data_IF_133237220751
#
_entry.id   IF_133237220751
#
_cell.length_a   1.000
_cell.length_b   1.000
_cell.length_c   1.000
_cell.angle_alpha   90.00
_cell.angle_beta   90.00
_cell.angle_gamma   90.00
#
_symmetry.space_group_name_H-M   'P 1'
#
loop_
_entity.id
_entity.type
_entity.pdbx_description
1 polymer ?
#
# COMPACT_ATOMS: atom_id res chain seq x y z
N UNK A 1 41.91 -36.38 -34.48
CA UNK A 1 41.39 -37.13 -35.00
C UNK A 1 39.91 -36.53 -35.18
N UNK A 2 39.09 -36.61 -35.61
CA UNK A 2 37.65 -36.26 -35.29
C UNK A 2 36.51 -37.44 -35.06
N UNK A 3 35.88 -37.30 -34.01
CA UNK A 3 34.15 -37.78 -34.28
C UNK A 3 33.47 -36.45 -33.86
N UNK A 4 32.57 -36.52 -34.65
CA UNK A 4 31.49 -35.58 -34.41
C UNK A 4 30.18 -36.22 -33.91
N UNK A 5 29.50 -35.42 -32.64
CA UNK A 5 28.29 -36.02 -32.10
C UNK A 5 27.09 -34.86 -32.47
N UNK A 6 26.59 -34.77 -33.19
CA UNK A 6 24.93 -33.92 -33.33
C UNK A 6 24.16 -34.41 -32.80
N UNK A 7 23.88 -34.37 -31.54
CA UNK A 7 21.96 -34.87 -30.60
C UNK A 7 21.48 -33.74 -31.17
N UNK A 8 20.86 -33.81 -31.97
CA UNK A 8 18.95 -32.87 -31.57
C UNK A 8 18.59 -33.21 -30.41
N UNK A 9 18.25 -32.39 -29.50
CA UNK A 9 17.00 -32.63 -28.42
C UNK A 9 15.60 -31.68 -28.84
N UNK A 10 14.77 -32.29 -29.33
CA UNK A 10 13.31 -31.28 -29.52
C UNK A 10 12.61 -31.88 -28.29
N UNK A 11 12.00 -30.81 -27.76
CA UNK A 11 10.71 -30.74 -27.40
C UNK A 11 10.28 -31.77 -26.15
N UNK A 12 10.57 -30.75 -25.26
CA UNK A 12 8.90 -31.19 -24.42
C UNK A 12 8.34 -29.98 -22.86
N UNK A 13 7.59 -29.39 -23.48
CA UNK A 13 6.63 -28.01 -22.41
C UNK A 13 6.77 -28.70 -21.40
N UNK A 14 7.52 -28.50 -20.63
CA UNK A 14 7.12 -28.25 -19.35
C UNK A 14 6.85 -26.56 -18.63
N UNK A 15 6.07 -25.97 -18.89
CA UNK A 15 6.35 -24.29 -18.17
C UNK A 15 5.82 -24.30 -16.77
N UNK A 16 7.21 -24.81 -15.73
CA UNK A 16 7.77 -24.56 -14.82
C UNK A 16 8.44 -22.96 -14.92
N UNK A 17 8.61 -22.32 -13.62
CA UNK A 17 9.11 -21.35 -13.71
C UNK A 17 10.47 -21.21 -13.96
N UNK A 18 10.89 -20.72 -15.45
CA UNK A 18 11.82 -20.68 -15.86
C UNK A 18 13.11 -20.06 -15.04
N UNK A 19 14.03 -20.74 -14.60
CA UNK A 19 15.17 -19.80 -13.73
C UNK A 19 15.85 -19.30 -14.53
N UNK A 20 15.97 -18.01 -14.47
CA UNK A 20 16.22 -16.76 -14.84
C UNK A 20 17.82 -16.76 -15.19
N UNK A 21 18.27 -16.30 -16.53
CA UNK A 21 19.48 -16.27 -16.65
C UNK A 21 20.12 -14.90 -16.10
N UNK A 22 21.42 -14.79 -15.58
CA UNK A 22 21.94 -14.32 -14.98
C UNK A 22 22.09 -12.59 -15.38
N UNK A 23 22.01 -12.80 -16.75
CA UNK A 23 21.94 -11.34 -17.44
C UNK A 23 20.45 -10.94 -16.89
N UNK A 24 19.13 -11.40 -16.56
CA UNK A 24 18.06 -11.22 -16.52
C UNK A 24 17.96 -10.52 -14.81
N UNK A 25 18.59 -11.23 -13.89
CA UNK A 25 18.90 -11.20 -12.73
C UNK A 25 19.96 -10.08 -12.11
N UNK A 26 20.96 -9.57 -13.09
CA UNK A 26 21.87 -8.66 -13.34
C UNK A 26 20.07 -7.10 -13.69
N UNK A 27 19.86 -7.43 -14.96
CA UNK A 27 18.82 -6.24 -14.96
C UNK A 27 17.64 -6.01 -13.85
N UNK A 28 17.31 -7.06 -13.20
CA UNK A 28 16.72 -7.48 -12.09
C UNK A 28 17.24 -5.98 -10.89
N UNK A 29 18.38 -6.66 -10.44
CA UNK A 29 19.12 -5.71 -9.65
C UNK A 29 19.54 -4.66 -9.40
N UNK A 30 19.61 -4.14 -10.99
CA UNK A 30 19.98 -2.66 -11.03
C UNK A 30 18.91 -1.46 -11.05
N UNK A 31 17.81 -2.57 -11.46
CA UNK A 31 16.31 -1.93 -11.42
C UNK A 31 15.75 -1.44 -9.99
N UNK A 32 16.20 -2.86 -9.29
CA UNK A 32 15.59 -3.03 -7.78
C UNK A 32 16.73 -1.38 -6.98
N UNK A 33 18.21 -1.70 -7.53
CA UNK A 33 18.91 -0.88 -6.59
C UNK A 33 18.91 0.98 -7.07
N UNK A 34 18.18 1.62 -8.49
CA UNK A 34 18.09 2.74 -8.44
C UNK A 34 16.34 3.18 -7.93
N UNK A 35 15.73 2.08 -7.90
CA UNK A 35 14.19 2.44 -7.29
C UNK A 35 14.55 2.64 -5.90
N UNK A 36 15.32 1.80 -5.35
CA UNK A 36 15.70 1.97 -3.69
C UNK A 36 16.24 3.41 -3.33
N UNK A 37 17.23 3.39 -4.31
CA UNK A 37 18.22 4.94 -4.31
C UNK A 37 17.28 6.19 -4.29
N UNK A 38 16.35 5.97 -4.87
CA UNK A 38 14.73 7.33 -5.19
C UNK A 38 14.30 7.44 -3.95
N UNK A 39 13.96 5.76 -3.36
CA UNK A 39 13.41 6.04 -1.93
C UNK A 39 14.18 6.22 -0.85
N UNK A 40 15.27 5.91 -0.84
CA UNK A 40 15.90 6.66 0.37
C UNK A 40 16.43 7.43 0.36
N UNK A 41 16.43 8.58 -0.66
CA UNK A 41 16.33 9.77 -1.40
C UNK A 41 15.25 10.49 -0.86
N UNK A 42 14.27 9.95 -0.87
CA UNK A 42 12.77 10.20 -0.30
C UNK A 42 12.64 10.42 0.81
N UNK A 43 11.95 11.67 1.49
CA UNK A 43 11.99 12.08 3.01
C UNK A 43 10.94 10.69 3.38
N UNK A 44 11.16 10.10 4.86
CA UNK A 44 10.18 8.71 5.10
C UNK A 44 8.67 9.33 5.28
N UNK A 45 7.97 8.54 4.75
CA UNK A 45 6.65 8.96 5.22
C UNK A 45 5.91 8.76 6.08
N UNK A 46 6.79 7.16 6.81
CA UNK A 46 6.67 6.82 8.30
C UNK A 46 7.87 7.41 9.20
N UNK A 47 7.31 7.40 10.62
CA UNK A 47 7.98 8.59 11.20
C UNK A 47 8.74 7.02 12.30
N UNK A 48 8.53 5.61 12.06
CA UNK A 48 8.29 4.50 13.02
C UNK A 48 10.16 4.29 12.09
N UNK A 49 11.55 4.40 12.64
CA UNK A 49 12.55 4.02 12.55
C UNK A 49 12.92 2.89 12.75
N UNK A 50 12.65 2.17 11.97
CA UNK A 50 12.68 -0.07 11.65
C UNK A 50 14.24 -0.42 12.83
N UNK A 51 14.91 0.54 12.47
CA UNK A 51 16.21 -0.27 13.56
C UNK A 51 15.59 -0.49 14.73
N UNK A 52 15.03 0.70 15.58
CA UNK A 52 14.69 1.21 16.84
C UNK A 52 13.52 0.10 16.78
N UNK A 53 12.41 0.29 16.27
CA UNK A 53 11.10 -0.43 16.77
C UNK A 53 11.45 -2.19 16.71
N UNK A 54 12.15 -2.17 15.86
CA UNK A 54 12.48 -4.32 15.53
C UNK A 54 13.45 -4.39 17.17
N UNK A 55 14.50 -3.37 17.38
CA UNK A 55 15.24 -3.50 18.61
C UNK A 55 13.98 -3.82 20.12
N UNK A 56 13.42 -2.58 20.01
CA UNK A 56 12.20 -2.41 21.18
C UNK A 56 10.98 -4.24 21.13
N UNK A 57 11.20 -4.43 20.19
CA UNK A 57 10.68 -6.09 19.35
C UNK A 57 11.38 -7.24 19.97
N UNK A 58 12.78 -7.02 20.43
CA UNK A 58 13.80 -8.30 20.69
C UNK A 58 14.23 -8.55 19.28
N UNK A 59 14.43 -8.09 18.13
CA UNK A 59 15.16 -8.06 17.12
C UNK A 59 16.42 -7.72 17.18
N UNK A 60 17.44 -8.46 17.26
CA UNK A 60 18.82 -8.02 16.74
C UNK A 60 18.99 -7.79 15.16
N UNK A 61 19.68 -7.13 14.99
CA UNK A 61 20.57 -6.88 13.98
C UNK A 61 20.93 -8.45 13.10
N UNK A 62 21.53 -9.21 13.82
CA UNK A 62 21.90 -10.83 13.48
C UNK A 62 20.12 -11.42 12.67
N UNK A 63 19.37 -11.20 13.75
CA UNK A 63 17.94 -11.72 13.79
C UNK A 63 17.25 -11.46 12.05
N UNK A 64 17.59 -9.70 11.87
CA UNK A 64 17.22 -9.44 10.91
C UNK A 64 17.94 -9.44 9.78
N UNK A 65 19.19 -9.65 9.54
CA UNK A 65 19.66 -10.12 8.48
C UNK A 65 19.38 -11.74 8.23
N UNK A 66 19.45 -12.33 9.16
CA UNK A 66 18.75 -13.67 9.03
C UNK A 66 17.36 -14.13 8.60
N UNK A 67 16.50 -13.18 8.71
CA UNK A 67 15.10 -12.58 7.99
C UNK A 67 15.19 -12.29 6.66
N UNK A 68 16.29 -11.60 6.20
CA UNK A 68 16.34 -10.77 4.79
C UNK A 68 17.04 -12.16 3.98
N UNK A 69 17.92 -13.00 4.20
CA UNK A 69 18.30 -13.70 4.01
C UNK A 69 17.26 -14.96 3.85
N UNK A 70 16.42 -15.29 4.60
CA UNK A 70 15.75 -16.19 4.08
C UNK A 70 14.55 -15.96 3.41
N UNK A 71 14.27 -14.53 3.53
CA UNK A 71 13.05 -13.92 2.43
C UNK A 71 13.64 -13.90 1.11
N UNK A 72 15.10 -13.40 0.98
CA UNK A 72 15.97 -13.62 -0.37
C UNK A 72 15.57 -14.66 -0.84
N UNK A 73 15.71 -15.83 -0.20
CA UNK A 73 15.58 -17.02 -0.99
C UNK A 73 14.05 -17.63 -0.78
N UNK A 74 13.15 -17.46 0.14
CA UNK A 74 11.75 -17.45 -0.44
C UNK A 74 11.19 -16.69 -1.97
N UNK A 75 11.81 -15.67 -2.16
CA UNK A 75 11.48 -15.14 -3.43
C UNK A 75 12.51 -15.61 -4.64
N UNK A 76 12.58 -16.90 -4.18
CA UNK A 76 14.10 -17.26 -5.41
C UNK A 76 14.71 -16.84 -5.96
N UNK A 77 15.70 -15.72 -4.99
CA UNK A 77 16.64 -14.75 -5.55
C UNK A 77 17.99 -14.95 -5.09
N UNK A 78 19.17 -14.68 -5.89
CA UNK A 78 20.25 -15.33 -5.40
C UNK A 78 20.88 -14.39 -4.35
N UNK A 79 21.92 -14.80 -3.66
CA UNK A 79 21.96 -14.31 -2.29
C UNK A 79 22.89 -12.95 -2.67
N UNK A 80 23.40 -12.74 -4.12
CA UNK A 80 23.51 -11.24 -4.32
C UNK A 80 22.63 -10.25 -4.01
N UNK A 81 21.01 -10.69 -3.75
CA UNK A 81 19.99 -9.74 -3.60
C UNK A 81 19.49 -9.78 -1.55
N UNK A 82 20.45 -10.35 -1.00
CA UNK A 82 20.43 -10.51 0.41
C UNK A 82 20.52 -8.63 0.91
N UNK A 83 21.67 -8.37 0.68
CA UNK A 83 21.69 -6.40 0.70
C UNK A 83 20.34 -5.70 0.54
N UNK A 84 20.17 -5.94 -1.09
CA UNK A 84 18.94 -5.04 -1.60
C UNK A 84 17.51 -5.38 -0.91
N UNK A 85 17.41 -6.79 -0.60
CA UNK A 85 15.73 -6.95 0.01
C UNK A 85 16.13 -6.63 1.99
N UNK A 86 17.07 -6.65 2.30
CA UNK A 86 17.54 -5.75 3.74
C UNK A 86 17.22 -4.00 4.08
N UNK A 87 17.94 -3.46 2.40
CA UNK A 87 17.47 -2.00 2.53
C UNK A 87 16.16 -2.03 2.14
N UNK A 88 15.36 -2.66 0.98
CA UNK A 88 14.12 -2.25 0.86
C UNK A 88 13.18 -2.72 2.30
N UNK A 89 13.24 -3.64 2.82
CA UNK A 89 12.74 -3.73 4.29
C UNK A 89 12.91 -2.38 4.86
N UNK A 90 13.85 -1.92 4.99
CA UNK A 90 13.99 -0.58 5.82
C UNK A 90 13.26 0.80 4.95
N UNK A 91 13.38 1.04 3.79
CA UNK A 91 12.74 1.92 3.36
C UNK A 91 11.29 1.80 2.32
N UNK A 92 10.76 0.53 2.78
CA UNK A 92 9.56 0.50 2.39
C UNK A 92 8.37 1.76 2.55
N UNK A 93 7.96 2.74 2.13
CA UNK A 93 7.10 3.70 2.18
C UNK A 93 5.79 3.42 1.14
N UNK A 94 4.41 3.20 1.73
CA UNK A 94 3.31 2.56 0.98
C UNK A 94 2.78 4.38 1.06
N UNK A 95 1.91 4.59 0.20
CA UNK A 95 1.43 6.09 0.46
C UNK A 95 0.58 5.88 0.94
N UNK A 96 -0.01 6.67 2.11
CA UNK A 96 -0.45 6.86 3.01
C UNK A 96 -2.33 7.48 2.46
N UNK A 97 -3.21 6.02 2.40
CA UNK A 97 -4.57 6.73 2.21
C UNK A 97 -5.38 6.68 3.12
N UNK A 98 -6.06 7.88 3.36
CA UNK A 98 -7.51 7.96 4.08
C UNK A 98 -9.20 7.10 3.54
N UNK A 99 -9.70 6.36 3.74
CA UNK A 99 -10.91 6.94 2.74
C UNK A 99 -11.99 7.26 3.39
N UNK A 100 -12.95 7.90 3.64
CA UNK A 100 -14.23 8.38 3.85
C UNK A 100 -15.14 7.78 3.31
N UNK A 101 -16.29 7.90 4.19
CA UNK A 101 -17.58 7.10 3.87
C UNK A 101 -19.01 8.09 3.95
N UNK A 102 -19.17 8.88 3.17
CA UNK A 102 -20.07 9.47 2.97
C UNK A 102 -21.33 9.49 3.45
N UNK A 103 -22.59 9.99 2.42
CA UNK A 103 -24.07 9.30 1.98
C UNK A 103 -23.82 7.94 0.24
N UNK A 104 -22.75 7.25 1.20
CA UNK A 104 -22.75 6.03 0.09
C UNK A 104 -23.81 4.71 0.17
N UNK A 105 -23.35 3.75 -0.88
CA UNK A 105 -23.90 2.62 -0.20
C UNK A 105 -22.79 1.44 -0.23
N UNK A 106 -21.72 1.68 -0.18
CA UNK A 106 -20.07 0.82 0.19
C UNK A 106 -19.90 0.75 -1.40
N UNK A 107 -20.58 0.83 -2.31
CA UNK A 107 -20.61 0.13 -3.94
C UNK A 107 -19.06 0.26 -4.73
N UNK A 108 -18.93 1.58 -3.92
CA UNK A 108 -16.97 1.90 -5.20
C UNK A 108 -16.43 0.96 -3.85
N UNK A 109 -16.49 0.90 -2.48
CA UNK A 109 -15.76 0.11 -1.19
C UNK A 109 -16.01 -1.48 -2.04
N UNK A 110 -16.93 -1.83 -2.45
CA UNK A 110 -17.40 -3.39 -2.92
C UNK A 110 -16.87 -3.49 -4.18
N UNK A 111 -16.88 -2.21 -5.14
CA UNK A 111 -15.85 -2.26 -6.85
C UNK A 111 -14.65 -2.63 -6.53
N UNK A 112 -13.84 -2.20 -5.29
CA UNK A 112 -12.55 -2.03 -5.35
C UNK A 112 -11.91 -3.45 -4.62
N UNK A 113 -13.64 -4.44 -4.24
CA UNK A 113 -12.42 -5.98 -4.21
C UNK A 113 -12.88 -6.74 -4.88
N UNK A 114 -13.03 -5.97 -6.23
CA UNK A 114 -13.40 -6.91 -7.68
C UNK A 114 -12.13 -6.28 -8.59
N UNK A 115 -11.04 -5.55 -8.00
CA UNK A 115 -10.25 -5.38 -8.92
C UNK A 115 -9.12 -6.36 -9.12
N UNK A 116 -8.82 -6.49 -10.63
CA UNK A 116 -8.44 -7.84 -11.30
C UNK A 116 -6.96 -7.31 -10.98
N UNK A 117 -6.41 -6.07 -11.28
CA UNK A 117 -4.97 -5.48 -11.22
C UNK A 117 -4.77 -3.83 -10.83
N UNK A 118 -4.66 -3.93 -10.01
CA UNK A 118 -3.70 -4.95 -8.96
C UNK A 118 -5.33 -4.96 -8.03
N UNK A 119 -4.92 -5.64 -7.99
CA UNK A 119 -5.92 -6.65 -6.51
C UNK A 119 -5.96 -6.29 -5.26
N UNK A 120 -7.05 -6.35 -4.42
CA UNK A 120 -7.43 -5.88 -3.54
C UNK A 120 -6.19 -6.25 -2.64
N UNK A 121 -5.69 -7.33 -2.46
CA UNK A 121 -4.24 -7.53 -1.55
C UNK A 121 -3.14 -6.96 -1.79
N UNK A 122 -2.56 -6.81 -2.86
CA UNK A 122 -1.35 -5.86 -3.94
C UNK A 122 -1.29 -4.69 -3.40
N UNK A 123 -2.87 -4.14 -3.55
CA UNK A 123 -3.20 -2.88 -3.12
C UNK A 123 -2.73 -2.73 -1.86
N UNK A 124 -3.25 -3.76 -0.84
CA UNK A 124 -3.43 -3.01 0.28
C UNK A 124 -2.08 -3.30 1.28
N UNK A 125 -1.24 -4.53 0.55
CA UNK A 125 0.11 -4.87 1.26
C UNK A 125 1.37 -4.45 0.14
N UNK A 126 0.88 -3.78 -0.81
CA UNK A 126 2.29 -3.43 -1.55
C UNK A 126 2.42 -1.82 -2.40
N UNK A 127 1.03 -1.38 -2.19
CA UNK A 127 0.94 0.36 -2.88
C UNK A 127 0.65 1.09 -1.93
N UNK A 128 -0.61 1.05 -1.31
CA UNK A 128 -1.36 1.79 -0.12
C UNK A 128 -0.97 1.26 1.24
N UNK A 129 -0.65 2.48 2.05
CA UNK A 129 -1.23 1.91 3.25
C UNK A 129 -2.47 2.73 3.56
N UNK A 130 -3.11 1.96 3.57
CA UNK A 130 -5.18 2.35 4.17
C UNK A 130 -5.24 2.65 5.65
N UNK A 131 -4.58 3.44 6.25
CA UNK A 131 -4.78 4.00 7.81
C UNK A 131 -6.41 4.64 8.18
N UNK A 132 -7.13 4.41 7.55
CA UNK A 132 -8.69 4.52 7.74
C UNK A 132 -9.32 4.53 6.50
N UNK A 133 -10.39 3.34 6.74
CA UNK A 133 -11.65 3.04 6.06
C UNK A 133 -12.56 2.29 6.93
N UNK A 134 -13.93 2.87 7.01
CA UNK A 134 -14.82 2.48 7.97
C UNK A 134 -14.94 0.59 7.61
N UNK A 135 -14.97 0.44 6.57
CA UNK A 135 -15.82 -0.70 5.99
C UNK A 135 -14.26 -1.83 6.53
N UNK A 136 -13.61 -1.70 6.22
CA UNK A 136 -12.29 -2.55 5.94
C UNK A 136 -11.84 -2.37 8.04
N UNK A 137 -11.36 -1.53 8.11
CA UNK A 137 -10.58 -1.21 9.91
C UNK A 137 -11.43 -2.33 10.78
N UNK A 138 -9.75 -2.60 11.29
CA UNK A 138 -10.26 -3.40 12.52
C UNK A 138 -10.89 -2.35 13.97
N UNK A 139 -10.32 -1.40 14.50
CA UNK A 139 -10.77 -0.59 15.76
C UNK A 139 -12.11 0.44 14.76
N UNK A 140 -12.90 0.08 15.86
CA UNK A 140 -14.08 0.90 15.62
C UNK A 140 -14.60 2.06 16.57
N UNK A 141 -15.85 2.38 16.52
CA UNK A 141 -16.22 4.04 17.30
C UNK A 141 -15.26 4.81 18.23
N UNK A 142 -14.91 5.15 18.91
CA UNK A 142 -13.74 5.97 19.48
C UNK A 142 -12.19 5.51 18.89
N UNK A 143 -11.74 4.43 18.86
CA UNK A 143 -10.81 3.62 18.86
C UNK A 143 -10.52 4.10 17.31
N UNK A 144 -11.43 3.65 15.61
CA UNK A 144 -11.44 4.43 14.85
C UNK A 144 -11.52 5.66 14.83
N UNK A 145 -11.91 6.92 15.52
CA UNK A 145 -11.10 8.33 15.49
C UNK A 145 -10.19 8.42 15.76
N UNK A 146 -9.30 7.59 16.80
CA UNK A 146 -8.02 8.41 17.08
C UNK A 146 -6.69 7.46 16.54
N UNK A 147 -7.47 6.62 15.52
CA UNK A 147 -6.67 6.55 14.30
C UNK A 147 -6.79 7.12 13.37
N UNK A 148 -8.13 8.10 12.60
CA UNK A 148 -7.98 8.68 11.98
C UNK A 148 -7.75 9.80 11.99
N UNK A 149 -7.43 10.66 13.72
CA UNK A 149 -6.82 11.88 14.29
C UNK A 149 -5.39 11.43 14.35
N UNK A 150 -4.75 10.05 14.25
CA UNK A 150 -2.96 9.51 14.51
C UNK A 150 -2.95 10.19 12.79
N UNK A 151 -3.64 9.52 11.69
CA UNK A 151 -3.10 9.11 10.65
C UNK A 151 -3.06 10.56 9.90
N UNK A 152 -4.13 11.77 10.16
CA UNK A 152 -3.92 13.06 9.49
C UNK A 152 -2.57 13.69 10.43
N UNK A 153 -2.37 13.87 11.27
CA UNK A 153 -1.51 13.88 12.38
C UNK A 153 0.38 13.41 11.27
N UNK A 154 0.30 12.05 11.81
CA UNK A 154 0.90 11.50 11.02
C UNK A 154 1.67 11.83 9.56
N UNK A 155 0.43 12.12 8.64
CA UNK A 155 0.54 11.88 7.10
C UNK A 155 0.24 13.26 7.20
N UNK A 156 0.23 14.61 7.71
CA UNK A 156 0.08 15.54 7.14
C UNK A 156 0.73 16.30 5.86
N UNK A 157 -0.35 16.86 5.02
CA UNK A 157 0.24 16.56 3.42
C UNK A 157 0.72 15.78 2.62
N UNK A 158 0.75 14.72 3.10
CA UNK A 158 1.18 13.54 2.43
C UNK A 158 0.40 12.65 1.68
N UNK A 159 -0.89 12.47 2.78
CA UNK A 159 -1.95 11.57 1.92
C UNK A 159 -2.66 11.60 1.14
N UNK A 160 -3.27 10.87 0.31
CA UNK A 160 -4.41 10.93 -0.66
C UNK A 160 -5.86 10.75 0.20
N UNK A 161 -6.37 11.71 0.21
CA UNK A 161 -8.15 11.97 0.94
C UNK A 161 -8.36 11.00 -0.36
N UNK A 162 -9.77 10.02 0.21
CA UNK A 162 -10.46 9.34 -1.01
C UNK A 162 -11.91 9.39 -0.27
N UNK A 163 -12.79 10.39 -0.84
CA UNK A 163 -14.11 10.40 -0.69
C UNK A 163 -15.28 9.72 -1.50
N UNK A 164 -15.59 8.75 -0.84
CA UNK A 164 -17.09 8.35 -1.55
C UNK A 164 -18.47 8.50 -0.73
N UNK A 165 -19.25 8.55 -1.57
CA UNK A 165 -20.70 8.85 -1.29
C UNK A 165 -20.92 10.49 -1.45
N UNK A 166 -21.96 11.31 -1.50
CA UNK A 166 -22.53 12.96 -1.31
C UNK A 166 -22.52 13.19 -0.39
N UNK A 167 -22.36 14.48 0.07
CA UNK A 167 -22.35 15.42 1.21
C UNK A 167 -23.69 16.02 0.96
N UNK A 168 -24.45 15.83 2.42
CA UNK A 168 -25.69 16.55 2.44
C UNK A 168 -25.86 18.22 3.12
N UNK A 169 -25.96 19.38 2.20
CA UNK A 169 -25.86 20.32 2.59
C UNK A 169 -27.00 21.02 3.38
N UNK A 170 -27.98 20.31 3.91
CA UNK A 170 -28.89 20.25 4.90
C UNK A 170 -28.52 20.37 6.16
N UNK A 171 -28.65 21.87 7.05
CA UNK A 171 -28.30 21.50 8.89
C UNK A 171 -29.23 20.14 9.17
N UNK A 172 -28.52 19.21 10.31
CA UNK A 172 -28.79 18.04 10.54
C UNK A 172 -29.00 16.60 10.07
N UNK A 173 -28.47 16.56 8.83
CA UNK A 173 -27.98 15.50 7.96
C UNK A 173 -26.44 15.19 7.82
N UNK A 174 -26.42 13.72 8.00
CA UNK A 174 -24.87 13.15 7.62
C UNK A 174 -23.69 13.59 8.64
N UNK A 175 -23.66 12.76 9.27
CA UNK A 175 -22.66 12.55 10.46
C UNK A 175 -21.81 11.41 10.35
N UNK A 176 -20.68 11.14 11.09
CA UNK A 176 -19.74 10.13 11.18
C UNK A 176 -18.98 10.40 12.66
N UNK A 177 -18.64 8.92 12.79
CA UNK A 177 -17.82 8.54 14.13
C UNK A 177 -19.01 8.20 14.96
N UNK A 178 -18.14 7.87 16.19
CA UNK A 178 -18.99 7.96 17.72
C UNK A 178 -19.09 9.47 18.42
N UNK A 179 -18.24 10.79 18.07
CA UNK A 179 -18.49 11.79 17.85
C UNK A 179 -19.63 12.98 17.30
N UNK A 180 -20.26 12.32 16.48
CA UNK A 180 -21.61 12.68 15.21
C UNK A 180 -20.65 13.64 14.55
N UNK A 181 -19.19 14.14 14.17
CA UNK A 181 -19.36 15.11 14.11
C UNK A 181 -19.29 14.62 12.23
N UNK A 182 -20.10 16.84 11.75
CA UNK A 182 -20.75 16.42 10.46
C UNK A 182 -20.23 16.28 9.09
N UNK A 183 -19.97 15.36 8.27
CA UNK A 183 -19.81 14.81 7.09
C UNK A 183 -19.01 16.28 6.42
N UNK A 184 -19.69 17.73 6.50
CA UNK A 184 -19.02 18.76 5.80
C UNK A 184 -18.12 19.28 6.53
N UNK A 185 -18.05 19.38 7.95
CA UNK A 185 -16.46 19.95 8.58
C UNK A 185 -15.68 18.91 8.48
N UNK A 186 -15.91 17.59 8.70
CA UNK A 186 -15.12 16.52 8.61
C UNK A 186 -14.45 16.14 6.99
N UNK A 187 -15.12 16.80 6.60
CA UNK A 187 -14.44 16.50 4.91
C UNK A 187 -13.59 17.67 5.14
N UNK A 188 -14.08 19.26 5.47
CA UNK A 188 -13.07 20.60 5.46
C UNK A 188 -12.04 20.34 6.21
N UNK A 189 -12.08 19.53 7.30
CA UNK A 189 -11.00 19.31 8.50
C UNK A 189 -9.61 18.24 7.31
N UNK A 190 -10.62 17.27 6.87
CA UNK A 190 -9.21 16.46 6.16
C UNK A 190 -8.52 16.83 4.98
N UNK A 191 -9.45 17.41 4.06
CA UNK A 191 -9.14 18.38 2.71
C UNK A 191 -7.86 18.96 2.95
N UNK A 192 -8.32 20.18 3.85
CA UNK A 192 -7.01 20.99 4.00
C UNK A 192 -5.38 20.26 4.26
N UNK A 193 -5.81 19.09 4.63
CA UNK A 193 -3.88 18.70 5.20
C UNK A 193 -4.16 17.28 3.95
N UNK A 194 -4.50 17.08 3.29
CA UNK A 194 -3.99 15.85 2.32
C UNK A 194 -3.52 16.54 1.14
N UNK A 195 -3.02 15.62 0.68
CA UNK A 195 -1.86 15.65 -0.28
C UNK A 195 -2.53 15.72 -2.12
N UNK A 196 -3.67 15.30 -1.79
CA UNK A 196 -4.69 15.33 -3.06
C UNK A 196 -6.17 14.88 -2.49
N UNK A 197 -6.91 15.15 -3.40
CA UNK A 197 -8.13 14.80 -2.68
C UNK A 197 -9.44 13.99 -3.74
N UNK A 198 -9.73 13.41 -3.91
CA UNK A 198 -9.97 12.25 -4.84
C UNK A 198 -11.76 11.69 -4.43
N UNK A 199 -12.60 12.63 -5.27
CA UNK A 199 -14.07 12.26 -5.56
C UNK A 199 -14.23 10.29 -6.14
N UNK A 200 -14.77 9.46 -5.45
CA UNK A 200 -14.85 8.21 -5.82
C UNK A 200 -16.51 8.34 -6.28
N UNK A 201 -16.80 7.75 -7.17
CA UNK A 201 -18.32 7.17 -7.34
C UNK A 201 -19.35 8.43 -8.30
N UNK A 202 -20.52 8.78 -7.96
CA UNK A 202 -21.33 9.45 -8.92
C UNK A 202 -22.06 10.45 -7.70
N UNK A 203 -21.76 9.44 -6.75
CA UNK A 203 -22.63 10.47 -5.49
C UNK A 203 -21.09 11.75 -4.71
N UNK A 204 -20.37 11.10 -5.14
CA UNK A 204 -18.88 12.36 -4.28
C UNK A 204 -18.81 13.19 -5.26
N UNK A 205 -18.85 12.90 -6.85
CA UNK A 205 -18.71 13.44 -7.91
C UNK A 205 -19.11 14.56 -7.88
N UNK A 206 -20.82 14.54 -8.33
CA UNK A 206 -22.05 15.20 -8.97
C UNK A 206 -22.90 14.97 -7.75
N UNK A 207 -23.19 14.66 -6.92
CA UNK A 207 -24.40 14.00 -5.98
C UNK A 207 -24.61 12.80 -6.15
N UNK A 208 -25.34 12.18 -7.03
CA UNK A 208 -25.90 10.84 -7.70
C UNK A 208 -27.10 10.46 -7.23
N UNK A 209 -27.51 9.38 -7.09
CA UNK A 209 -28.79 9.21 -6.56
C UNK A 209 -29.63 9.69 -4.84
N UNK A 210 -28.34 10.14 -4.37
CA UNK A 210 -28.79 11.26 -2.85
C UNK A 210 -29.36 12.29 -3.40
N UNK A 211 -29.11 12.42 -4.53
CA UNK A 211 -28.77 14.57 -4.84
C UNK A 211 -30.28 14.14 -6.16
N UNK A 212 -31.22 12.86 -6.08
CA UNK A 212 -32.11 13.36 -7.77
C UNK A 212 -33.44 13.49 -7.38
#
# INVERSE_FOLDING_TARGET
MRIIGKGKVASSSSQGIAARTLQEYEALRLRCERRLRELEASEPLNQVHLPSLLRDRGMSRRSFLKWASATTALLFLPASFEKLVARAAAVMNRVPVIWVEYQDCAGNSEAILRADGPTIDELLLEVISLEYQETLMAPSGFQAEAQLKDAVESFRGKYILIVEGSIPMEEGFGFNGARAESFLENLKRLSRDALAVIAVGSCASYGGIPAA
#
